data_IF_775592124687
#
_entry.id   IF_775592124687
#
_cell.length_a   1.000
_cell.length_b   1.000
_cell.length_c   1.000
_cell.angle_alpha   90.00
_cell.angle_beta   90.00
_cell.angle_gamma   90.00
#
_symmetry.space_group_name_H-M   'P 1'
#
loop_
_entity.id
_entity.type
_entity.pdbx_description
1 polymer ?
#
# COMPACT_ATOMS: atom_id res chain seq x y z
N UNK A 1 -13.09 -4.56 6.18
CA UNK A 1 -13.27 -3.03 6.17
C UNK A 1 -11.85 -2.90 6.01
N UNK A 2 -11.56 -1.96 4.91
CA UNK A 2 -10.49 -1.14 4.30
C UNK A 2 -10.48 -0.14 5.40
N UNK A 3 -9.91 0.02 6.23
CA UNK A 3 -9.22 1.75 7.22
C UNK A 3 -8.88 2.86 5.85
N UNK A 4 -9.59 3.49 5.47
CA UNK A 4 -9.68 4.40 4.34
C UNK A 4 -8.29 5.76 4.62
N UNK A 5 -7.48 5.68 4.80
CA UNK A 5 -6.74 6.76 5.06
C UNK A 5 -6.69 8.06 4.15
N UNK A 6 -6.41 8.86 4.02
CA UNK A 6 -6.47 10.42 3.38
C UNK A 6 -5.11 9.85 2.78
N UNK A 7 -3.80 9.37 3.31
CA UNK A 7 -2.38 9.57 3.28
C UNK A 7 -1.84 8.22 3.58
N UNK A 8 -1.06 7.53 2.91
CA UNK A 8 0.18 6.62 3.13
C UNK A 8 1.43 6.84 3.07
N UNK A 9 2.47 6.16 4.08
CA UNK A 9 3.86 6.20 4.19
C UNK A 9 4.53 5.67 3.16
N UNK A 10 5.91 5.45 3.33
CA UNK A 10 6.06 4.06 2.25
C UNK A 10 6.39 2.75 3.14
N UNK A 11 6.26 2.41 4.43
CA UNK A 11 5.57 1.69 4.97
C UNK A 11 4.30 0.69 5.19
N UNK A 12 3.20 1.46 4.59
CA UNK A 12 2.22 1.58 4.11
C UNK A 12 2.61 0.67 3.03
N UNK A 13 2.90 1.57 1.52
CA UNK A 13 2.66 1.35 0.26
C UNK A 13 3.68 -0.16 -0.12
N UNK A 14 4.54 -0.36 1.13
CA UNK A 14 4.94 -1.51 1.13
C UNK A 14 4.45 -2.55 1.83
N UNK A 15 3.59 -2.46 3.01
CA UNK A 15 2.44 -3.25 3.49
C UNK A 15 1.27 -3.91 2.36
N UNK A 16 1.23 -2.85 1.94
CA UNK A 16 0.18 -3.13 0.53
C UNK A 16 0.80 -4.18 -0.31
N UNK A 17 2.02 -3.95 -1.02
CA UNK A 17 2.70 -5.26 -2.14
C UNK A 17 2.76 -6.59 -1.11
N UNK A 18 3.03 -6.46 -0.03
CA UNK A 18 2.62 -8.11 1.32
C UNK A 18 1.25 -8.35 0.84
N UNK A 19 0.27 -7.71 0.84
CA UNK A 19 -1.49 -7.70 0.77
C UNK A 19 -1.64 -7.77 2.18
N UNK A 20 -0.91 -6.74 3.26
CA UNK A 20 -1.38 -6.75 4.77
C UNK A 20 -2.27 -5.55 4.52
N UNK A 21 -2.13 -4.60 3.71
CA UNK A 21 -2.85 -2.93 4.18
C UNK A 21 -4.55 -3.17 3.72
N UNK A 22 -5.03 -4.58 2.74
CA UNK A 22 -6.12 -4.18 2.25
C UNK A 22 -6.42 -5.57 2.46
N UNK A 23 -5.96 -6.45 3.06
CA UNK A 23 -5.90 -7.93 3.65
C UNK A 23 -5.98 -8.74 2.19
N UNK A 24 -5.97 -9.87 2.56
CA UNK A 24 -5.35 -10.97 1.50
C UNK A 24 -6.49 -11.49 0.21
N UNK A 25 -7.65 -10.70 -0.04
CA UNK A 25 -8.37 -10.49 -1.11
C UNK A 25 -8.27 -9.02 -1.68
N UNK A 26 -8.12 -8.16 -0.87
CA UNK A 26 -7.46 -6.90 -1.59
C UNK A 26 -6.53 -6.73 -2.91
N UNK A 27 -6.50 -5.68 -3.30
CA UNK A 27 -5.99 -5.38 -4.81
C UNK A 27 -4.15 -5.28 -3.62
N UNK A 28 -3.22 -6.12 -4.27
CA UNK A 28 -1.45 -5.39 -3.76
C UNK A 28 -0.91 -4.60 -4.95
N UNK A 29 -0.15 -3.70 -4.38
CA UNK A 29 0.66 -3.24 -4.99
C UNK A 29 2.06 -3.86 -5.60
N UNK A 30 2.62 -3.25 -6.02
CA UNK A 30 4.20 -3.70 -6.85
C UNK A 30 5.44 -3.78 -5.49
N UNK A 31 5.98 -5.19 -5.72
CA UNK A 31 7.10 -4.71 -4.71
C UNK A 31 8.16 -3.98 -5.16
N UNK A 32 8.97 -3.77 -4.36
CA UNK A 32 10.74 -2.98 -4.88
C UNK A 32 10.94 -3.64 -6.04
N UNK A 33 11.47 -2.45 -6.62
CA UNK A 33 11.65 -2.48 -8.25
C UNK A 33 10.99 -1.82 -8.85
N UNK A 34 9.67 -2.52 -8.77
CA UNK A 34 8.31 -2.38 -9.61
C UNK A 34 7.56 -1.47 -8.78
N UNK A 35 7.69 -0.71 -7.25
CA UNK A 35 6.97 0.13 -6.48
C UNK A 35 7.70 1.44 -6.90
N UNK A 36 6.75 2.56 -7.88
CA UNK A 36 7.04 3.84 -8.09
C UNK A 36 6.94 4.55 -7.43
N UNK A 37 6.38 4.56 -5.87
CA UNK A 37 5.63 6.03 -5.81
C UNK A 37 6.61 5.31 -4.09
N UNK A 38 6.61 6.69 -2.78
CA UNK A 38 7.37 6.65 -1.83
C UNK A 38 5.99 7.28 -0.70
N UNK A 39 5.41 7.98 -0.95
CA UNK A 39 3.62 7.99 -0.65
C UNK A 39 2.80 8.22 -1.35
N UNK A 40 1.33 8.27 -0.70
CA UNK A 40 0.06 9.14 -0.87
C UNK A 40 0.37 10.36 -0.30
N UNK A 41 0.13 11.48 -0.45
CA UNK A 41 -0.54 12.36 -0.03
C UNK A 41 -2.00 12.82 -0.30
N UNK A 42 -2.25 13.74 0.38
CA UNK A 42 -3.45 14.36 0.32
C UNK A 42 -3.95 15.28 -0.85
#
# INVERSE_FOLDING_TARGET
MVDKRESYTKEDLLASGRGELFGAKGPQLPAPNMLMMDRVIK
#
